data_IF_949479820972
#
_entry.id   IF_949479820972
#
_cell.length_a   1.000
_cell.length_b   1.000
_cell.length_c   1.000
_cell.angle_alpha   90.00
_cell.angle_beta   90.00
_cell.angle_gamma   90.00
#
_symmetry.space_group_name_H-M   'P 1'
#
loop_
_entity.id
_entity.type
_entity.pdbx_description
1 polymer ?
#
# COMPACT_ATOMS: atom_id res chain seq x y z
N UNK A 1 -1.98 21.56 -0.39
CA UNK A 1 -1.20 19.91 -0.51
C UNK A 1 -1.74 18.88 0.56
N UNK A 2 -2.78 18.90 1.36
CA UNK A 2 -2.90 17.98 2.10
C UNK A 2 -3.90 16.99 1.72
N UNK A 3 -5.05 17.34 0.61
CA UNK A 3 -5.78 16.70 -0.17
C UNK A 3 -4.77 15.97 -0.92
N UNK A 4 -3.98 16.02 -1.90
CA UNK A 4 -3.15 15.21 -2.57
C UNK A 4 -2.40 13.78 -2.08
N UNK A 5 -1.87 14.31 -0.53
CA UNK A 5 -1.17 13.79 0.56
C UNK A 5 -2.63 12.66 0.68
N UNK A 6 -3.38 13.05 1.47
CA UNK A 6 -4.52 12.19 2.02
C UNK A 6 -4.82 10.99 0.70
N UNK A 7 -5.24 11.48 0.36
CA UNK A 7 -5.66 10.61 -1.13
C UNK A 7 -4.60 10.02 -1.55
N UNK A 8 -3.92 10.15 -1.64
CA UNK A 8 -2.24 9.18 -2.12
C UNK A 8 -1.80 7.78 -0.56
N UNK A 9 -2.43 8.38 0.70
CA UNK A 9 -2.41 7.69 1.49
C UNK A 9 -3.05 6.34 1.77
N UNK A 10 -4.43 6.66 1.12
CA UNK A 10 -5.81 6.06 1.59
C UNK A 10 -5.84 5.37 0.28
N UNK A 11 -5.52 5.59 -0.68
CA UNK A 11 -6.02 5.00 -1.72
C UNK A 11 -4.58 3.91 -1.42
N UNK A 12 -3.24 3.99 -1.21
CA UNK A 12 -2.17 3.29 -1.16
C UNK A 12 -2.05 2.25 -0.46
N UNK A 13 -2.41 2.90 0.48
CA UNK A 13 -2.89 1.83 2.16
C UNK A 13 -3.54 1.12 2.61
N UNK A 14 -4.86 1.25 1.95
CA UNK A 14 -6.61 0.99 2.23
C UNK A 14 -6.93 0.01 0.88
N UNK A 15 -6.57 1.02 -0.17
CA UNK A 15 -7.67 0.25 -1.46
C UNK A 15 -7.07 -0.57 -2.10
N UNK A 16 -5.51 -0.53 -2.39
CA UNK A 16 -4.92 -1.05 -3.25
C UNK A 16 -4.49 -2.83 -2.21
N UNK A 17 -4.19 -2.58 -1.48
CA UNK A 17 -3.70 -4.17 -0.62
C UNK A 17 -5.81 -4.79 -0.24
N UNK A 18 -6.88 -4.09 -0.16
CA UNK A 18 -7.86 -4.30 -0.11
C UNK A 18 -8.01 -5.46 -1.64
N UNK A 19 -8.19 -4.75 -2.75
CA UNK A 19 -8.11 -5.25 -4.08
C UNK A 19 -7.50 -6.34 -4.46
N UNK A 20 -6.14 -6.51 -4.22
CA UNK A 20 -5.18 -7.50 -4.08
C UNK A 20 -5.34 -8.64 -3.35
N UNK A 21 -5.89 -8.56 -2.25
CA UNK A 21 -6.32 -9.85 -1.32
C UNK A 21 -7.68 -10.62 -1.75
N UNK A 22 -8.80 -9.54 -2.22
CA UNK A 22 -10.15 -9.72 -2.73
C UNK A 22 -9.83 -10.43 -4.19
N UNK A 23 -8.81 -10.04 -4.69
CA UNK A 23 -8.18 -10.96 -6.21
C UNK A 23 -7.70 -12.27 -5.71
N UNK A 24 -6.54 -11.88 -4.88
CA UNK A 24 -6.27 -13.70 -4.24
C UNK A 24 -6.81 -14.89 -3.82
N UNK A 25 -8.35 -14.06 -2.95
CA UNK A 25 -9.18 -14.83 -2.33
C UNK A 25 -10.54 -15.65 -3.66
N UNK A 26 -10.13 -14.96 -4.44
CA UNK A 26 -10.74 -15.00 -5.83
C UNK A 26 -10.10 -16.09 -6.75
N UNK A 27 -9.64 -16.09 -6.54
CA UNK A 27 -7.90 -16.93 -7.49
C UNK A 27 -7.66 -18.72 -6.82
N UNK A 28 -8.17 -18.46 -5.40
CA UNK A 28 -7.88 -19.72 -4.65
C UNK A 28 -6.53 -19.58 -3.97
N UNK A 29 -6.28 -18.32 -4.10
CA UNK A 29 -4.56 -18.48 -2.98
C UNK A 29 -4.48 -19.40 -2.02
N UNK A 30 -3.73 -19.93 -1.53
CA UNK A 30 -3.10 -20.57 -0.55
C UNK A 30 -2.58 -19.54 0.90
N UNK A 31 -3.34 -19.75 2.15
CA UNK A 31 -2.89 -18.24 3.05
C UNK A 31 -2.03 -17.78 3.00
N UNK A 32 -0.47 -18.37 2.86
CA UNK A 32 0.42 -18.17 3.08
C UNK A 32 0.99 -17.26 1.84
N UNK A 33 0.27 -16.77 0.54
CA UNK A 33 0.45 -16.37 -0.52
C UNK A 33 -0.53 -14.97 -0.73
N UNK A 34 -1.48 -15.28 0.39
CA UNK A 34 -2.47 -14.73 0.33
C UNK A 34 -2.12 -12.98 1.32
N UNK A 35 -1.62 -13.62 2.60
CA UNK A 35 -0.44 -13.03 3.24
C UNK A 35 0.94 -12.45 2.66
N UNK A 36 1.55 -12.74 1.66
CA UNK A 36 2.35 -12.26 1.24
C UNK A 36 2.06 -11.19 0.36
N UNK A 37 0.97 -11.62 -0.53
CA UNK A 37 0.67 -10.25 -1.65
C UNK A 37 -0.56 -9.18 -0.83
N UNK A 38 -1.07 -9.70 0.30
CA UNK A 38 -1.46 -8.66 1.15
C UNK A 38 -0.02 -7.45 1.90
N UNK A 39 1.37 -8.46 2.44
CA UNK A 39 2.21 -7.78 2.66
C UNK A 39 2.67 -6.59 1.38
N UNK A 40 3.26 -6.89 -0.01
CA UNK A 40 3.36 -6.22 -0.68
C UNK A 40 2.51 -5.39 -0.99
N UNK A 41 1.43 -5.30 -0.86
CA UNK A 41 -0.11 -4.55 -0.92
C UNK A 41 0.28 -3.15 -0.45
N UNK A 42 0.07 -3.66 1.25
CA UNK A 42 0.19 -2.38 2.18
C UNK A 42 1.70 -1.81 2.32
N UNK A 43 2.62 -2.06 1.55
CA UNK A 43 4.47 -1.40 1.43
C UNK A 43 4.05 -0.23 1.35
N UNK A 44 4.81 0.99 1.06
CA UNK A 44 4.18 2.15 0.39
C UNK A 44 5.19 2.25 -0.73
N UNK A 45 4.65 3.35 -1.31
CA UNK A 45 4.75 3.81 -2.87
C UNK A 45 6.38 3.25 -3.24
N UNK A 46 6.59 3.11 -4.14
CA UNK A 46 7.97 3.48 -4.85
C UNK A 46 9.03 4.66 -4.48
N UNK A 47 10.25 4.52 -3.93
CA UNK A 47 11.09 5.77 -3.95
C UNK A 47 11.31 6.44 -5.22
N UNK A 48 11.55 5.46 -6.20
CA UNK A 48 11.76 5.99 -7.71
C UNK A 48 10.66 7.29 -7.91
N UNK A 49 9.13 7.07 -7.55
CA UNK A 49 8.46 8.37 -7.96
C UNK A 49 8.80 9.49 -7.72
N UNK A 50 10.05 9.70 -6.73
CA UNK A 50 10.71 11.25 -6.29
C UNK A 50 11.45 11.75 -7.25
N UNK A 51 12.10 10.77 -7.58
CA UNK A 51 13.63 11.06 -8.91
C UNK A 51 12.38 11.64 -10.21
N UNK A 52 11.11 10.64 -10.56
CA UNK A 52 10.19 10.67 -11.68
C UNK A 52 9.97 12.23 -11.87
N UNK A 53 9.09 12.85 -10.15
CA UNK A 53 8.38 13.85 -9.80
C UNK A 53 9.72 14.72 -10.13
N UNK A 54 10.62 14.59 -9.88
CA UNK A 54 11.82 15.56 -9.99
C UNK A 54 12.52 16.14 -11.76
N UNK A 55 12.57 14.87 -12.38
CA UNK A 55 12.49 14.77 -14.13
C UNK A 55 11.19 15.70 -14.53
N UNK A 56 9.98 15.28 -13.78
CA UNK A 56 9.24 15.68 -14.72
C UNK A 56 8.39 17.13 -14.46
N UNK A 57 9.30 17.90 -14.03
CA UNK A 57 9.06 19.46 -13.26
C UNK A 57 7.79 18.72 -12.00
N UNK A 58 7.18 18.14 -11.56
CA UNK A 58 6.49 17.76 -10.67
C UNK A 58 6.86 17.69 -9.11
N UNK A 59 6.13 18.03 -8.27
CA UNK A 59 6.07 18.41 -6.88
C UNK A 59 6.80 17.55 -6.00
N UNK A 60 7.95 17.36 -6.17
CA UNK A 60 9.37 16.73 -5.40
C UNK A 60 8.91 16.66 -3.98
N UNK A 61 8.70 17.81 -3.27
CA UNK A 61 8.44 18.04 -1.53
C UNK A 61 7.03 17.23 -1.03
N UNK A 62 5.96 17.40 -2.08
CA UNK A 62 4.83 16.72 -1.48
C UNK A 62 5.12 15.07 -1.36
N UNK A 63 6.06 14.85 -3.06
CA UNK A 63 6.31 13.67 -3.07
C UNK A 63 7.48 12.41 -2.01
N UNK A 64 7.70 13.38 -1.39
CA UNK A 64 8.83 13.38 -0.45
C UNK A 64 7.87 13.05 0.90
N UNK A 65 7.00 14.03 1.00
CA UNK A 65 6.10 13.52 2.47
C UNK A 65 5.08 12.96 2.04
N UNK A 66 4.52 12.02 0.91
CA UNK A 66 3.81 10.88 0.56
C UNK A 66 4.96 9.83 1.12
N UNK A 67 5.96 9.56 0.61
CA UNK A 67 6.96 8.66 0.57
C UNK A 67 6.96 8.27 2.44
N UNK A 68 7.31 9.92 3.01
CA UNK A 68 7.87 9.22 4.54
C UNK A 68 6.62 8.86 5.59
N UNK A 69 4.85 9.36 5.02
CA UNK A 69 3.96 9.60 5.62
C UNK A 69 3.43 7.67 5.44
N UNK A 70 3.74 7.43 4.37
CA UNK A 70 3.50 6.28 3.92
C UNK A 70 4.59 5.17 4.76
N UNK A 71 5.63 5.23 4.16
CA UNK A 71 6.86 4.84 5.12
C UNK A 71 6.08 4.59 6.54
N UNK A 72 5.90 5.36 7.24
CA UNK A 72 5.59 5.23 8.73
C UNK A 72 4.42 4.32 9.00
N UNK A 73 3.21 4.84 8.28
CA UNK A 73 1.96 4.10 8.09
C UNK A 73 1.90 2.79 7.84
N UNK A 74 3.12 2.24 6.97
CA UNK A 74 3.29 0.89 6.33
C UNK A 74 3.83 -0.16 7.91
N UNK A 75 4.31 0.78 8.87
CA UNK A 75 4.88 -0.53 9.93
C UNK A 75 3.43 -0.98 10.53
N UNK A 76 2.64 0.03 10.11
CA UNK A 76 1.45 -0.40 11.03
C UNK A 76 0.13 -1.14 10.29
N UNK A 77 0.60 -0.97 8.96
CA UNK A 77 -0.49 -1.84 7.50
C UNK A 77 -0.34 -2.79 7.05
N UNK A 78 1.08 -2.97 7.08
CA UNK A 78 1.47 -4.33 6.86
C UNK A 78 1.10 -5.53 7.59
N UNK A 79 1.44 -5.54 9.18
CA UNK A 79 0.41 -6.47 10.06
C UNK A 79 -0.96 -6.27 10.19
N UNK A 80 -1.74 -5.42 9.71
CA UNK A 80 -3.12 -5.15 9.70
C UNK A 80 -3.32 -6.10 8.68
N UNK A 81 -2.92 -5.93 7.51
CA UNK A 81 -3.44 -6.51 6.84
C UNK A 81 -2.76 -8.01 6.35
N UNK A 82 -1.88 -8.82 7.02
CA UNK A 82 -1.67 -9.98 7.49
C UNK A 82 -2.97 -10.83 8.03
N UNK A 83 -2.84 -10.14 8.66
CA UNK A 83 -3.51 -10.52 10.17
C UNK A 83 -5.35 -10.26 9.48
N UNK A 84 -5.48 -9.54 8.48
CA UNK A 84 -7.10 -9.14 8.11
C UNK A 84 -7.01 -10.75 6.59
N UNK A 85 -6.15 -10.61 5.97
CA UNK A 85 -5.78 -11.42 4.77
C UNK A 85 -6.09 -13.04 5.52
N UNK A 86 -5.49 -13.62 6.89
CA UNK A 86 -5.73 -14.91 7.57
C UNK A 86 -6.76 -14.65 7.79
N UNK A 87 -7.86 -13.70 8.25
CA UNK A 87 -9.25 -14.19 8.70
C UNK A 87 -9.86 -14.06 7.64
N UNK A 88 -10.08 -13.73 6.33
CA UNK A 88 -10.64 -14.41 4.60
C UNK A 88 -10.72 -15.82 4.41
N UNK A 89 -9.74 -16.25 4.72
CA UNK A 89 -9.36 -18.02 4.66
C UNK A 89 -9.94 -19.23 5.43
N UNK A 90 -9.32 -18.71 6.81
CA UNK A 90 -10.40 -19.24 7.83
C UNK A 90 -11.51 -19.02 7.82
N UNK A 91 -12.47 -18.78 7.27
CA UNK A 91 -13.80 -18.61 6.78
C UNK A 91 -14.55 -19.60 6.13
#
# INVERSE_FOLDING_TARGET
DAVPLILAVVAKILLFPFCLVMVGVQLGLDPLSLAVIAAVGAAPTATSSFALASELGGNTRLMAEIISVQTLAAALSIPVWIWVSGRMVAG
#
